data_IF_667541665359
#
_entry.id   IF_667541665359
#
_cell.length_a   1.000
_cell.length_b   1.000
_cell.length_c   1.000
_cell.angle_alpha   90.00
_cell.angle_beta   90.00
_cell.angle_gamma   90.00
#
_symmetry.space_group_name_H-M   'P 1'
#
loop_
_entity.id
_entity.type
_entity.pdbx_description
1 polymer ?
#
# COMPACT_ATOMS: atom_id res chain seq x y z
N UNK A 1 -7.22 27.05 -4.74
CA UNK A 1 -6.13 25.99 -3.63
C UNK A 1 -6.81 24.50 -3.71
N UNK A 2 -6.17 23.47 -4.69
CA UNK A 2 -6.59 22.20 -4.82
C UNK A 2 -6.52 21.47 -3.59
N UNK A 3 -7.88 21.29 -2.69
CA UNK A 3 -8.16 20.11 -1.29
C UNK A 3 -7.37 18.95 -1.99
N UNK A 4 -6.11 19.06 -2.11
CA UNK A 4 -5.34 17.14 -1.89
C UNK A 4 -5.69 16.98 -0.97
N UNK A 5 -6.82 16.10 -0.76
CA UNK A 5 -6.94 15.13 0.27
C UNK A 5 -7.03 13.90 -0.01
N UNK A 6 -5.61 13.52 0.39
CA UNK A 6 -5.64 11.99 0.03
C UNK A 6 -6.58 11.40 0.70
N UNK A 7 -7.14 10.29 -0.20
CA UNK A 7 -8.50 9.66 0.62
C UNK A 7 -7.55 7.98 0.83
N UNK A 8 -7.32 7.98 1.90
CA UNK A 8 -7.09 6.46 2.71
C UNK A 8 -7.98 5.30 2.24
N UNK A 9 -7.65 4.52 1.94
CA UNK A 9 -8.85 3.25 1.52
C UNK A 9 -8.83 2.29 2.44
N UNK A 10 -7.72 2.02 2.79
CA UNK A 10 -7.01 1.12 4.00
C UNK A 10 -5.94 1.00 4.55
N UNK A 11 -5.89 0.66 6.09
CA UNK A 11 -4.45 0.64 6.75
C UNK A 11 -4.75 -0.18 7.80
N UNK A 12 -3.43 -1.20 7.63
CA UNK A 12 -3.22 -2.23 8.66
C UNK A 12 -1.92 -1.97 9.00
N UNK A 13 -1.98 -1.52 10.56
CA UNK A 13 -1.06 -1.99 11.51
C UNK A 13 -0.61 -3.28 11.59
N UNK A 14 0.74 -3.33 11.72
CA UNK A 14 1.73 -4.61 12.39
C UNK A 14 2.11 -4.43 13.96
N UNK A 15 1.89 -4.96 14.53
CA UNK A 15 2.14 -4.73 16.14
C UNK A 15 3.32 -5.75 16.19
N UNK A 16 3.45 -6.88 15.61
CA UNK A 16 4.92 -7.77 15.29
C UNK A 16 5.78 -7.52 14.40
N UNK A 17 7.42 -7.52 14.35
CA UNK A 17 8.22 -7.40 13.23
C UNK A 17 7.44 -8.53 12.40
N UNK A 18 7.78 -8.34 11.29
CA UNK A 18 6.79 -8.87 10.12
C UNK A 18 7.55 -8.29 8.94
N UNK A 19 7.54 -9.59 8.17
CA UNK A 19 8.07 -9.84 7.09
C UNK A 19 6.59 -9.68 6.05
N UNK A 20 6.30 -8.32 4.85
CA UNK A 20 5.15 -8.39 4.62
C UNK A 20 4.97 -7.77 2.64
N UNK A 21 4.52 -9.14 2.30
CA UNK A 21 4.32 -8.65 0.52
C UNK A 21 2.30 -8.20 0.28
N UNK A 22 2.85 -7.27 -0.28
CA UNK A 22 1.58 -6.21 -0.55
C UNK A 22 1.85 -6.24 -2.34
N UNK A 23 0.80 -6.60 -2.81
CA UNK A 23 0.03 -6.64 -4.48
C UNK A 23 -1.23 -5.92 -4.30
N UNK A 24 -1.20 -4.99 -5.45
CA UNK A 24 -2.40 -3.94 -5.81
C UNK A 24 -2.17 -4.24 -7.18
N UNK A 25 -3.49 -4.43 -7.44
CA UNK A 25 -3.75 -4.42 -9.18
C UNK A 25 -4.72 -2.49 -8.75
N UNK A 26 -4.26 -2.16 -10.03
CA UNK A 26 -5.13 -0.94 -10.19
C UNK A 26 -5.92 -1.29 -11.65
N UNK A 27 -7.46 -0.86 -11.72
CA UNK A 27 -8.59 -1.37 -13.17
C UNK A 27 -8.27 -0.37 -13.36
N UNK A 28 -8.08 -0.59 -15.02
CA UNK A 28 -8.25 0.20 -16.03
C UNK A 28 -9.45 1.55 -16.25
N UNK A 29 -10.13 0.62 -15.49
CA UNK A 29 -11.46 1.76 -15.34
C UNK A 29 -11.03 3.20 -14.24
N UNK A 30 -10.00 2.85 -13.61
CA UNK A 30 -9.66 3.89 -12.82
C UNK A 30 -9.30 5.13 -13.39
N UNK A 31 -9.25 6.60 -12.90
CA UNK A 31 -8.59 7.63 -13.40
C UNK A 31 -7.58 8.02 -12.73
N UNK A 32 -7.14 7.49 -11.79
CA UNK A 32 -6.25 7.78 -11.11
C UNK A 32 -5.17 6.15 -10.26
N UNK A 33 -4.41 6.73 -9.68
CA UNK A 33 -3.31 6.32 -9.54
C UNK A 33 -3.54 5.36 -7.81
N UNK A 34 -3.45 4.11 -7.46
CA UNK A 34 -3.37 4.23 -6.04
C UNK A 34 -2.15 4.17 -5.76
N UNK A 35 -1.77 4.83 -4.64
CA UNK A 35 -0.79 5.19 -3.93
C UNK A 35 -0.43 3.79 -2.93
N UNK A 36 0.60 2.94 -2.00
CA UNK A 36 0.69 2.26 -1.66
C UNK A 36 2.24 2.74 -0.43
N UNK A 37 2.05 3.09 0.97
CA UNK A 37 2.78 3.54 1.43
C UNK A 37 2.97 2.59 2.60
N UNK A 38 4.39 2.02 2.49
CA UNK A 38 4.78 0.76 3.51
C UNK A 38 5.25 1.64 4.62
N UNK A 39 4.98 1.91 5.77
CA UNK A 39 6.62 2.17 6.85
C UNK A 39 6.58 1.16 7.72
N UNK A 40 8.30 1.28 7.79
CA UNK A 40 8.82 0.41 8.40
C UNK A 40 9.23 0.80 9.60
N UNK A 41 9.79 0.47 10.83
CA UNK A 41 10.06 -0.15 11.90
C UNK A 41 11.82 0.79 12.29
N UNK A 42 12.48 0.83 11.53
CA UNK A 42 13.34 1.40 10.73
C UNK A 42 13.65 1.48 9.68
N UNK A 43 14.24 2.51 9.23
CA UNK A 43 14.56 3.24 8.00
C UNK A 43 13.06 3.74 7.35
N UNK A 44 13.49 4.40 6.01
CA UNK A 44 12.86 5.30 5.27
C UNK A 44 11.46 4.28 4.81
N UNK A 45 10.44 5.00 5.10
CA UNK A 45 8.89 5.13 4.41
C UNK A 45 9.19 4.42 2.85
N UNK A 46 8.14 3.44 2.54
CA UNK A 46 8.41 3.39 0.63
C UNK A 46 6.95 3.40 0.62
N UNK A 47 7.33 4.03 -1.01
CA UNK A 47 5.80 4.96 -1.59
C UNK A 47 5.55 4.11 -3.35
N UNK A 48 4.54 3.74 -3.18
CA UNK A 48 4.58 2.70 -4.73
C UNK A 48 2.91 3.45 -5.52
N UNK A 49 3.32 3.54 -6.55
CA UNK A 49 2.13 4.15 -7.25
C UNK A 49 1.67 2.86 -8.18
N UNK A 50 0.53 2.87 -8.39
CA UNK A 50 -0.03 1.67 -9.42
C UNK A 50 -0.73 2.39 -9.87
N UNK A 51 -0.06 2.59 -11.72
CA UNK A 51 -1.05 2.85 -12.22
C UNK A 51 -2.38 2.69 -13.20
N UNK A 52 -3.27 3.08 -13.24
CA UNK A 52 -4.32 2.08 -13.60
C UNK A 52 -3.90 1.13 -15.07
N UNK A 53 -4.71 -0.01 -15.06
CA UNK A 53 -4.39 -1.46 -15.66
C UNK A 53 -3.28 -1.95 -15.35
N UNK A 54 -2.68 -1.90 -14.29
CA UNK A 54 -1.34 -2.40 -13.61
C UNK A 54 -1.29 -2.95 -12.68
N UNK A 55 -0.45 -4.12 -12.26
CA UNK A 55 -0.43 -4.51 -10.97
C UNK A 55 1.13 -4.80 -10.56
N UNK A 56 1.10 -4.70 -9.01
CA UNK A 56 2.51 -4.03 -8.45
C UNK A 56 3.01 -4.95 -7.38
N UNK A 57 3.54 -5.46 -6.87
CA UNK A 57 3.69 -5.95 -5.96
C UNK A 57 5.39 -6.12 -5.45
N UNK A 58 5.36 -5.87 -3.76
CA UNK A 58 6.34 -5.62 -3.38
C UNK A 58 6.61 -6.49 -2.10
N UNK A 59 7.99 -7.34 -1.22
CA UNK A 59 7.88 -7.65 -0.37
C UNK A 59 9.44 -6.99 0.42
N UNK A 60 8.53 -6.21 1.57
CA UNK A 60 9.00 -5.46 2.91
C UNK A 60 9.51 -6.29 4.28
N UNK A 61 10.64 -6.02 4.52
CA UNK A 61 10.77 -6.32 5.45
C UNK A 61 10.83 -5.65 6.96
N UNK A 62 10.40 -5.84 8.31
CA UNK A 62 10.40 -4.67 9.32
C UNK A 62 9.41 -3.91 9.39
N UNK A 63 7.91 -4.30 8.13
CA UNK A 63 7.03 -3.40 8.56
C UNK A 63 6.57 -2.64 9.67
N UNK A 64 5.90 -1.41 10.45
CA UNK A 64 5.03 -1.35 10.90
C UNK A 64 3.49 -0.83 10.86
N UNK A 65 3.24 -0.47 8.97
CA UNK A 65 2.02 -0.06 8.68
C UNK A 65 2.40 -0.03 7.47
N UNK A 66 1.22 -0.60 6.67
CA UNK A 66 1.07 -0.65 5.11
C UNK A 66 -0.65 0.47 5.03
N UNK A 67 -0.42 1.35 4.06
CA UNK A 67 -1.37 2.55 3.95
C UNK A 67 -1.49 1.98 2.41
N UNK A 68 -2.94 2.06 2.14
CA UNK A 68 -3.37 1.93 0.73
C UNK A 68 -4.19 3.20 0.57
N UNK A 69 -4.10 4.26 -0.24
CA UNK A 69 -4.47 5.33 -0.14
C UNK A 69 -4.82 5.91 -1.88
N UNK A 70 -5.48 6.87 -1.88
CA UNK A 70 -5.89 7.58 -2.87
C UNK A 70 -5.00 9.09 -3.35
N UNK A 71 -3.87 9.16 -4.07
CA UNK A 71 -3.39 10.37 -4.67
C UNK A 71 -4.13 11.77 -4.98
N UNK A 72 -5.13 11.34 -6.15
CA UNK A 72 -5.57 12.61 -6.86
C UNK A 72 -7.45 12.49 -6.50
N UNK A 73 -7.79 13.36 -6.54
CA UNK A 73 -9.27 12.98 -6.76
C UNK A 73 -9.72 12.39 -7.98
N UNK A 74 -10.47 11.71 -7.72
CA UNK A 74 -11.03 10.31 -9.03
C UNK A 74 -11.76 9.08 -8.52
N UNK A 75 -11.98 8.05 -9.89
CA UNK A 75 -12.76 7.29 -9.59
C UNK A 75 -11.45 6.11 -9.04
N UNK A 76 -11.36 5.35 -8.23
CA UNK A 76 -10.34 3.91 -7.84
C UNK A 76 -11.01 3.17 -8.01
N UNK A 77 -10.83 1.97 -8.39
CA UNK A 77 -11.09 0.44 -8.78
C UNK A 77 -10.01 -0.34 -8.50
N UNK A 78 -10.18 -1.06 -7.64
CA UNK A 78 -8.61 -2.07 -7.53
C UNK A 78 -9.22 -3.05 -6.41
N UNK A 79 -8.06 -3.47 -6.48
CA UNK A 79 -7.69 -5.00 -5.61
C UNK A 79 -6.32 -4.86 -4.91
N UNK A 80 -6.15 -5.10 -3.76
CA UNK A 80 -5.04 -5.35 -2.86
C UNK A 80 -5.32 -6.63 -2.40
N UNK A 81 -3.90 -7.23 -1.77
CA UNK A 81 -3.65 -8.36 -1.23
C UNK A 81 -2.28 -7.98 -0.10
N UNK A 82 -2.54 -8.79 1.17
CA UNK A 82 -1.51 -8.47 2.16
C UNK A 82 -1.23 -9.90 2.14
N UNK A 83 -0.21 -10.35 2.39
CA UNK A 83 0.65 -11.59 2.80
C UNK A 83 1.52 -11.21 4.17
N UNK A 84 1.34 -11.55 5.31
CA UNK A 84 2.07 -10.94 6.20
C UNK A 84 2.77 -12.70 7.10
N UNK A 85 3.89 -11.95 6.93
CA UNK A 85 5.17 -13.31 7.41
C UNK A 85 5.90 -12.83 8.64
N UNK A 86 5.38 -13.65 9.83
CA UNK A 86 5.94 -13.37 11.03
C UNK A 86 7.10 -14.59 11.27
N UNK A 87 8.02 -14.15 12.18
CA UNK A 87 9.29 -14.81 12.39
C UNK A 87 8.61 -15.81 13.22
N UNK A 88 8.81 -16.90 13.37
CA UNK A 88 8.48 -17.96 14.65
C UNK A 88 9.87 -17.89 15.24
N UNK A 89 9.99 -17.32 16.44
CA UNK A 89 11.41 -17.57 17.27
C UNK A 89 11.59 -18.37 17.84
N UNK A 90 11.78 -20.14 17.94
CA UNK A 90 11.55 -21.13 18.63
C UNK A 90 12.65 -21.18 20.22
#
# INVERSE_FOLDING_TARGET
MLNNQVLEIWKKEIIVRATVTISVFNSILSVSSIKVTVIRNAGNPIELMVPPGNTLSTTVGDVQSVMVSQETIGIVEGKYCLEVCFAVSC
#
